data_IF_135023374593
#
_entry.id   IF_135023374593
#
_cell.length_a   1.000
_cell.length_b   1.000
_cell.length_c   1.000
_cell.angle_alpha   90.00
_cell.angle_beta   90.00
_cell.angle_gamma   90.00
#
_symmetry.space_group_name_H-M   'P 1'
#
loop_
_entity.id
_entity.type
_entity.pdbx_description
1 polymer ?
#
# COMPACT_ATOMS: atom_id res chain seq x y z
N UNK A 1 64.89 -26.56 19.28
CA UNK A 1 64.22 -26.97 21.35
C UNK A 1 63.79 -26.42 21.73
N UNK A 2 63.59 -25.12 22.09
CA UNK A 2 62.47 -24.20 22.37
C UNK A 2 61.29 -24.22 21.69
N UNK A 3 61.05 -24.74 20.20
CA UNK A 3 60.14 -24.35 19.45
C UNK A 3 59.19 -25.83 19.80
N UNK A 4 59.97 -27.13 20.19
CA UNK A 4 59.37 -28.48 19.97
C UNK A 4 58.73 -28.53 21.05
N UNK A 5 58.71 -28.09 22.02
CA UNK A 5 57.78 -28.17 23.66
C UNK A 5 56.48 -27.44 23.45
N UNK A 6 56.57 -26.44 22.05
CA UNK A 6 55.51 -25.34 22.87
C UNK A 6 54.75 -26.48 21.38
N UNK A 7 55.03 -27.28 20.38
CA UNK A 7 54.17 -27.97 19.87
C UNK A 7 53.79 -29.27 20.18
N UNK A 8 54.25 -29.77 21.09
CA UNK A 8 54.21 -30.73 21.94
C UNK A 8 52.75 -30.46 23.08
N UNK A 9 52.79 -29.41 23.53
CA UNK A 9 51.62 -28.76 24.17
C UNK A 9 50.63 -28.46 23.33
N UNK A 10 50.58 -27.95 22.38
CA UNK A 10 49.52 -27.78 21.47
C UNK A 10 49.23 -29.49 20.85
N UNK A 11 49.60 -29.89 20.39
CA UNK A 11 49.11 -31.70 20.34
C UNK A 11 48.11 -32.27 21.60
N UNK A 12 49.17 -32.03 22.82
CA UNK A 12 48.33 -32.70 23.96
C UNK A 12 47.14 -32.55 24.90
N UNK A 13 47.11 -30.84 24.31
CA UNK A 13 45.37 -30.26 24.18
C UNK A 13 44.83 -30.80 23.84
N UNK A 14 44.73 -30.43 21.77
CA UNK A 14 43.89 -30.80 20.75
C UNK A 14 44.01 -32.35 21.13
N UNK A 15 44.54 -33.01 21.09
CA UNK A 15 43.99 -34.67 21.65
C UNK A 15 43.25 -34.81 22.49
N UNK A 16 43.38 -34.30 23.82
CA UNK A 16 42.60 -34.04 24.64
C UNK A 16 40.92 -33.62 25.00
N UNK A 17 40.82 -32.55 23.69
CA UNK A 17 39.36 -31.76 23.46
C UNK A 17 38.66 -33.18 23.05
N UNK A 18 37.36 -33.53 23.98
CA UNK A 18 36.52 -34.26 23.56
C UNK A 18 35.90 -33.99 21.92
N UNK A 19 35.98 -35.02 21.58
CA UNK A 19 35.86 -35.28 19.66
C UNK A 19 34.28 -36.08 19.99
N UNK A 20 33.93 -36.34 20.99
CA UNK A 20 32.89 -37.20 20.59
C UNK A 20 31.54 -37.04 20.42
N UNK A 21 31.03 -35.95 19.29
CA UNK A 21 29.80 -35.39 19.05
C UNK A 21 28.83 -36.66 18.88
N UNK A 22 28.32 -37.61 19.56
CA UNK A 22 27.79 -39.24 19.56
C UNK A 22 26.36 -38.37 18.64
N UNK A 23 26.32 -39.03 17.59
CA UNK A 23 25.07 -38.86 16.62
C UNK A 23 24.28 -40.06 16.70
N UNK A 24 23.40 -39.87 17.83
CA UNK A 24 22.88 -41.34 18.56
C UNK A 24 21.77 -41.69 17.42
N UNK A 25 22.07 -42.38 16.68
CA UNK A 25 21.22 -43.56 15.82
C UNK A 25 19.75 -43.62 16.19
N UNK A 26 19.48 -42.46 16.61
CA UNK A 26 17.47 -42.53 16.53
C UNK A 26 16.81 -41.79 15.89
N UNK A 27 15.89 -42.30 14.73
CA UNK A 27 15.34 -41.79 14.10
C UNK A 27 14.41 -41.20 14.39
N UNK A 28 14.22 -39.99 15.32
CA UNK A 28 13.48 -39.11 16.07
C UNK A 28 14.03 -37.84 15.58
N UNK A 29 13.22 -36.40 15.73
CA UNK A 29 13.64 -35.45 15.73
C UNK A 29 14.31 -34.69 16.87
N UNK A 30 15.67 -34.27 16.36
CA UNK A 30 15.96 -33.48 17.78
C UNK A 30 15.48 -32.33 18.44
N UNK A 31 15.26 -31.80 19.23
CA UNK A 31 15.11 -30.51 19.96
C UNK A 31 16.23 -29.50 19.72
N UNK A 32 17.37 -29.72 19.56
CA UNK A 32 18.06 -28.90 19.31
C UNK A 32 17.78 -28.64 17.00
N UNK A 33 17.14 -29.64 16.75
CA UNK A 33 17.04 -29.70 15.50
C UNK A 33 16.18 -28.28 15.05
N UNK A 34 14.66 -28.65 15.61
CA UNK A 34 13.90 -27.69 15.86
C UNK A 34 14.26 -26.05 16.40
N UNK A 35 14.99 -25.83 16.97
CA UNK A 35 15.96 -25.14 17.55
C UNK A 35 16.72 -24.05 16.80
N UNK A 36 17.83 -24.76 16.13
CA UNK A 36 18.44 -23.78 14.74
C UNK A 36 17.30 -23.26 13.39
N UNK A 37 16.21 -24.20 13.12
CA UNK A 37 15.40 -24.14 12.05
C UNK A 37 14.43 -23.02 12.23
N UNK A 38 13.84 -23.10 13.44
CA UNK A 38 13.29 -22.04 14.03
C UNK A 38 14.13 -20.59 14.58
N UNK A 39 15.10 -20.51 14.87
CA UNK A 39 16.13 -19.41 15.03
C UNK A 39 16.19 -18.96 13.40
N UNK A 40 16.54 -19.99 12.41
CA UNK A 40 16.93 -18.78 11.27
C UNK A 40 15.84 -18.67 10.59
N UNK A 41 14.69 -19.41 10.74
CA UNK A 41 12.80 -18.48 10.31
C UNK A 41 12.44 -17.47 11.25
N UNK A 42 13.25 -17.19 12.46
CA UNK A 42 12.61 -16.13 13.21
C UNK A 42 13.74 -14.47 12.44
N UNK A 43 14.85 -15.12 12.39
CA UNK A 43 16.05 -14.08 11.63
C UNK A 43 15.09 -13.67 9.97
N UNK A 44 15.16 -14.83 9.38
CA UNK A 44 14.33 -14.02 7.71
C UNK A 44 12.82 -13.63 7.85
N UNK A 45 12.02 -13.77 9.26
CA UNK A 45 10.57 -13.65 9.45
C UNK A 45 11.06 -11.61 10.00
N UNK A 46 11.93 -11.89 10.07
CA UNK A 46 12.11 -10.08 11.03
C UNK A 46 12.33 -9.29 9.76
N UNK A 47 13.62 -9.93 8.96
CA UNK A 47 13.86 -9.01 7.75
C UNK A 47 12.47 -8.71 6.66
N UNK A 48 11.91 -10.14 6.77
CA UNK A 48 10.72 -10.23 5.21
C UNK A 48 9.45 -9.47 5.21
N UNK A 49 8.99 -9.73 6.98
CA UNK A 49 7.82 -8.91 7.18
C UNK A 49 7.57 -7.53 6.93
N UNK A 50 8.27 -6.41 7.31
CA UNK A 50 8.13 -5.19 7.40
C UNK A 50 8.30 -5.06 5.87
N UNK A 51 9.08 -5.50 5.16
CA UNK A 51 9.06 -5.40 3.66
C UNK A 51 7.80 -5.93 2.77
N UNK A 52 7.23 -6.74 3.09
CA UNK A 52 6.14 -7.78 2.74
C UNK A 52 4.81 -6.64 3.48
N UNK A 53 4.87 -5.85 4.35
CA UNK A 53 3.82 -5.24 4.77
C UNK A 53 3.69 -3.74 3.88
N UNK A 54 5.09 -3.00 3.48
CA UNK A 54 5.43 -2.27 2.39
C UNK A 54 4.72 -2.35 1.46
N UNK A 55 4.86 -3.69 0.55
CA UNK A 55 4.72 -4.15 -0.64
C UNK A 55 3.11 -4.49 -0.66
N UNK A 56 2.21 -4.85 0.74
CA UNK A 56 0.50 -4.67 0.95
C UNK A 56 0.21 -3.07 0.70
N UNK A 57 0.96 -2.44 1.62
CA UNK A 57 0.33 -0.76 1.08
C UNK A 57 0.26 -0.09 -0.16
N UNK A 58 2.12 -0.67 -0.75
CA UNK A 58 1.49 -0.28 -2.23
C UNK A 58 0.88 -0.95 -2.90
N UNK A 59 0.23 -1.79 -2.81
CA UNK A 59 -0.59 -2.52 -3.67
C UNK A 59 -2.13 -2.18 -3.65
N UNK A 60 -2.01 -1.66 -1.97
CA UNK A 60 -3.46 -1.12 -1.79
C UNK A 60 -4.09 0.25 -2.06
N UNK A 61 -2.44 1.17 -2.38
CA UNK A 61 -2.70 2.29 -3.56
C UNK A 61 -3.39 2.20 -4.77
N UNK A 62 -2.29 0.77 -5.15
CA UNK A 62 -2.13 0.72 -6.38
C UNK A 62 -3.71 -0.11 -7.34
N UNK A 63 -4.68 -0.72 -5.76
CA UNK A 63 -6.22 -0.51 -6.21
C UNK A 63 -6.87 0.71 -6.45
N UNK A 64 -6.88 1.94 -5.43
CA UNK A 64 -7.15 2.92 -5.25
C UNK A 64 -6.96 3.92 -6.50
N UNK A 65 -6.06 3.89 -7.45
CA UNK A 65 -5.39 4.54 -8.28
C UNK A 65 -6.37 4.00 -9.52
N UNK A 66 -6.89 2.37 -9.56
CA UNK A 66 -7.56 1.50 -10.75
C UNK A 66 -9.02 2.36 -10.06
N UNK A 67 -9.46 2.06 -9.04
CA UNK A 67 -10.57 2.50 -8.26
C UNK A 67 -11.12 3.96 -8.99
N UNK A 68 -10.06 5.10 -8.62
CA UNK A 68 -10.23 6.23 -9.41
C UNK A 68 -10.36 6.30 -10.84
N UNK A 69 -9.40 5.79 -11.73
CA UNK A 69 -9.71 5.57 -13.38
C UNK A 69 -10.41 5.37 -13.62
N UNK A 70 -11.65 4.22 -12.74
CA UNK A 70 -12.64 3.73 -13.37
C UNK A 70 -13.85 4.81 -12.85
N UNK A 71 -13.71 5.40 -11.57
CA UNK A 71 -14.44 6.15 -11.65
C UNK A 71 -14.62 7.83 -12.69
N UNK A 72 -13.48 7.72 -12.86
CA UNK A 72 -13.25 9.06 -13.82
C UNK A 72 -13.89 8.43 -15.57
N UNK A 73 -13.74 7.42 -15.71
CA UNK A 73 -14.08 6.84 -16.67
C UNK A 73 -15.80 7.18 -17.01
N UNK A 74 -16.27 6.79 -15.51
CA UNK A 74 -17.79 6.47 -15.63
C UNK A 74 -18.12 8.15 -15.57
N UNK A 75 -17.49 8.83 -14.92
CA UNK A 75 -17.78 10.36 -14.98
C UNK A 75 -17.81 11.01 -16.26
N UNK A 76 -17.03 10.75 -16.69
CA UNK A 76 -16.29 11.14 -18.26
C UNK A 76 -17.90 10.91 -19.51
N UNK A 77 -18.19 9.71 -18.86
CA UNK A 77 -19.24 8.69 -19.43
C UNK A 77 -20.37 9.29 -19.38
N UNK A 78 -20.90 9.93 -18.48
CA UNK A 78 -21.78 10.57 -18.01
C UNK A 78 -21.96 12.05 -18.27
N UNK A 79 -21.11 13.04 -18.98
CA UNK A 79 -20.74 14.11 -19.17
C UNK A 79 -21.24 14.06 -20.51
N UNK A 80 -20.84 12.95 -21.19
CA UNK A 80 -20.94 12.62 -22.78
C UNK A 80 -22.43 12.31 -23.18
N UNK A 81 -23.15 11.49 -21.69
CA UNK A 81 -24.60 11.26 -22.36
C UNK A 81 -25.34 12.50 -21.64
N UNK A 82 -24.89 12.96 -21.07
CA UNK A 82 -25.97 14.38 -20.06
C UNK A 82 -25.89 15.70 -20.02
N UNK A 83 -24.32 15.86 -21.44
CA UNK A 83 -23.95 17.49 -21.41
C UNK A 83 -23.49 18.08 -20.17
N UNK A 84 -23.73 17.39 -18.84
CA UNK A 84 -23.81 18.00 -17.49
C UNK A 84 -22.74 16.82 -16.91
N UNK A 85 -21.47 17.27 -15.68
CA UNK A 85 -21.14 16.50 -14.59
C UNK A 85 -21.87 15.64 -13.41
N UNK A 86 -21.91 14.74 -13.24
CA UNK A 86 -22.86 14.13 -12.03
C UNK A 86 -22.50 15.65 -11.12
N UNK A 87 -23.54 15.53 -10.39
CA UNK A 87 -23.51 16.29 -9.30
C UNK A 87 -22.82 16.12 -7.77
N UNK A 88 -21.99 17.25 -6.93
CA UNK A 88 -21.15 16.90 -6.01
C UNK A 88 -21.95 15.85 -4.71
N UNK A 89 -20.61 14.82 -4.28
CA UNK A 89 -21.99 14.14 -3.27
C UNK A 89 -20.77 14.37 -2.16
N UNK A 90 -21.47 13.37 -0.70
CA UNK A 90 -20.39 13.60 0.13
C UNK A 90 -19.58 12.39 0.16
N UNK A 91 -18.42 12.45 1.01
CA UNK A 91 -17.69 11.57 0.77
C UNK A 91 -18.37 10.00 0.89
N UNK A 92 -17.49 8.99 0.09
CA UNK A 92 -18.56 7.77 0.24
C UNK A 92 -19.51 7.44 -0.39
N UNK A 93 -20.34 8.39 -0.62
CA UNK A 93 -21.01 8.05 -1.59
C UNK A 93 -21.00 8.28 -2.95
N UNK A 94 -21.90 7.78 -3.90
CA UNK A 94 -21.92 6.89 -5.67
C UNK A 94 -22.38 8.12 -6.21
N UNK A 95 -22.11 8.74 -6.93
CA UNK A 95 -22.35 10.04 -7.72
C UNK A 95 -23.19 9.41 -8.86
N UNK A 96 -24.31 10.21 -9.23
CA UNK A 96 -25.28 9.37 -10.14
C UNK A 96 -24.69 8.80 -11.81
N UNK A 97 -25.16 7.93 -12.14
CA UNK A 97 -24.41 7.62 -13.34
C UNK A 97 -23.13 6.97 -13.18
N UNK A 98 -22.41 7.18 -12.01
CA UNK A 98 -20.57 6.24 -11.47
C UNK A 98 -21.22 5.12 -11.01
N UNK A 99 -20.79 4.06 -12.01
CA UNK A 99 -21.09 2.21 -11.42
C UNK A 99 -20.09 2.09 -10.90
N UNK A 100 -18.62 2.23 -11.13
CA UNK A 100 -17.45 2.13 -10.42
C UNK A 100 -16.84 2.78 -9.31
N UNK A 101 -17.99 3.79 -8.71
CA UNK A 101 -18.06 3.68 -7.23
C UNK A 101 -17.54 2.33 -6.34
N UNK A 102 -16.91 2.40 -5.38
CA UNK A 102 -16.69 0.99 -4.58
C UNK A 102 -18.21 1.08 -3.66
N UNK A 103 -19.12 0.19 -3.88
CA UNK A 103 -19.93 0.15 -2.81
C UNK A 103 -19.68 0.52 -1.17
N UNK A 104 -20.24 1.02 -0.40
CA UNK A 104 -20.07 1.02 0.68
C UNK A 104 -19.95 -0.53 1.60
N UNK A 105 -19.73 -1.31 0.90
CA UNK A 105 -18.82 -2.85 1.68
C UNK A 105 -17.42 -1.77 1.85
N UNK A 106 -17.15 -1.46 2.79
CA UNK A 106 -15.95 -0.57 3.61
C UNK A 106 -14.53 -1.44 3.50
N UNK A 107 -14.98 -2.74 3.65
CA UNK A 107 -14.11 -4.15 3.57
C UNK A 107 -13.41 -3.97 2.48
N UNK A 108 -14.03 -3.23 1.04
CA UNK A 108 -13.36 -3.67 -0.22
C UNK A 108 -12.69 -2.74 -0.57
N UNK A 109 -12.81 -1.67 0.01
CA UNK A 109 -11.94 -0.23 0.09
C UNK A 109 -10.52 -0.37 0.35
N UNK A 110 -9.46 0.05 0.17
CA UNK A 110 -8.08 0.09 0.44
C UNK A 110 -7.83 0.80 1.59
N UNK A 111 -7.36 0.34 2.50
CA UNK A 111 -7.41 0.75 3.86
C UNK A 111 -9.00 1.03 4.73
N UNK A 112 -9.73 0.78 4.34
CA UNK A 112 -11.14 0.76 4.95
C UNK A 112 -11.28 2.40 4.44
N UNK A 113 -10.70 2.90 3.79
CA UNK A 113 -10.64 4.36 3.55
C UNK A 113 -12.18 4.96 2.77
N UNK A 114 -12.22 5.88 2.24
CA UNK A 114 -13.02 6.60 1.56
C UNK A 114 -12.82 7.29 0.08
N UNK A 115 -13.21 7.30 -0.80
CA UNK A 115 -13.52 7.82 -1.74
C UNK A 115 -14.14 9.21 -1.72
N UNK A 116 -13.83 10.78 -2.64
CA UNK A 116 -14.59 11.83 -2.28
C UNK A 116 -14.71 12.23 -3.75
N UNK A 117 -16.07 12.19 -4.50
CA UNK A 117 -16.24 13.00 -5.77
C UNK A 117 -16.63 14.25 -5.28
N UNK A 118 -16.12 15.41 -6.11
CA UNK A 118 -16.04 16.77 -5.56
C UNK A 118 -16.38 17.46 -7.10
N UNK A 119 -17.16 17.75 -7.49
CA UNK A 119 -17.90 19.02 -8.81
C UNK A 119 -17.60 19.92 -8.55
N UNK A 120 -17.30 21.39 -8.63
CA UNK A 120 -17.06 22.50 -8.33
C UNK A 120 -17.08 23.37 -9.12
N UNK A 121 -18.08 24.48 -9.01
CA UNK A 121 -18.12 25.59 -9.78
C UNK A 121 -17.02 26.97 -9.74
N UNK A 122 -16.45 27.01 -10.55
CA UNK A 122 -15.14 27.86 -10.74
C UNK A 122 -15.62 29.27 -11.68
N UNK A 123 -16.97 29.90 -11.67
CA UNK A 123 -17.17 30.60 -11.79
C UNK A 123 -18.32 30.28 -13.54
N UNK A 124 -17.24 31.52 -14.49
CA UNK A 124 -18.31 31.45 -15.82
C UNK A 124 -18.08 30.18 -16.65
N UNK A 125 -19.10 29.56 -16.03
CA UNK A 125 -19.75 28.36 -16.59
C UNK A 125 -18.77 27.30 -16.62
N UNK A 126 -17.76 27.07 -15.47
CA UNK A 126 -16.66 26.20 -15.34
C UNK A 126 -16.71 25.03 -14.31
N UNK A 127 -16.51 23.98 -14.75
CA UNK A 127 -16.85 22.76 -13.71
C UNK A 127 -15.40 22.26 -13.29
N UNK A 128 -15.36 22.43 -12.55
CA UNK A 128 -13.72 21.06 -11.93
C UNK A 128 -14.35 20.17 -11.41
N UNK A 129 -13.68 18.81 -11.84
CA UNK A 129 -14.20 17.57 -11.38
C UNK A 129 -12.59 17.03 -10.47
N UNK A 130 -12.83 16.93 -9.23
CA UNK A 130 -11.95 15.56 -8.74
C UNK A 130 -12.15 14.74 -7.86
N UNK A 131 -11.90 13.62 -7.65
CA UNK A 131 -11.35 12.57 -7.11
C UNK A 131 -10.82 12.54 -6.11
N UNK A 132 -10.78 11.79 -4.88
CA UNK A 132 -9.78 12.04 -3.63
C UNK A 132 -9.85 10.45 -3.38
N UNK A 133 -8.96 10.23 -2.83
CA UNK A 133 -8.77 9.06 -2.08
C UNK A 133 -8.34 9.09 -0.57
N UNK A 134 -8.80 9.17 0.58
CA UNK A 134 -7.97 9.34 2.17
C UNK A 134 -7.25 8.66 2.30
N UNK A 135 -6.29 7.56 1.57
CA UNK A 135 -5.28 7.12 2.05
C UNK A 135 -5.61 6.08 3.01
N UNK A 136 -4.69 5.62 3.85
CA UNK A 136 -4.23 5.17 5.25
C UNK A 136 -5.39 5.42 6.27
N UNK A 137 -5.16 6.63 6.89
CA UNK A 137 -5.85 6.87 7.80
C UNK A 137 -7.27 7.31 7.73
N UNK A 138 -8.03 7.28 6.22
CA UNK A 138 -9.49 7.50 5.93
C UNK A 138 -10.04 9.10 6.04
N UNK A 139 -9.33 9.66 6.23
CA UNK A 139 -9.66 10.82 6.75
C UNK A 139 -9.18 12.25 5.66
N UNK A 140 -9.49 12.60 5.03
CA UNK A 140 -9.16 13.79 4.31
C UNK A 140 -8.00 14.81 4.71
N UNK A 141 -6.71 14.80 4.55
CA UNK A 141 -5.81 15.66 5.03
C UNK A 141 -5.43 16.24 3.63
N UNK A 142 -5.81 16.11 1.99
CA UNK A 142 -5.74 17.21 1.15
C UNK A 142 -6.44 18.51 1.16
N UNK A 143 -6.19 20.16 0.90
CA UNK A 143 -7.12 20.98 1.23
C UNK A 143 -8.16 20.94 0.24
N UNK A 144 -9.46 21.61 0.35
CA UNK A 144 -10.49 21.78 -0.80
C UNK A 144 -10.66 22.38 -2.21
N UNK A 145 -9.37 23.41 -1.79
CA UNK A 145 -8.95 24.35 -2.94
C UNK A 145 -8.71 23.68 -4.37
N UNK A 146 -9.06 24.80 -4.99
CA UNK A 146 -10.04 24.24 -6.52
C UNK A 146 -8.43 24.40 -7.61
N UNK A 147 -7.19 25.23 -7.11
CA UNK A 147 -6.23 25.33 -7.56
C UNK A 147 -4.87 25.11 -7.17
N UNK A 148 -4.51 24.56 -6.32
CA UNK A 148 -3.32 23.14 -5.83
C UNK A 148 -3.21 21.73 -6.91
N UNK A 149 -4.13 21.74 -7.70
CA UNK A 149 -3.94 20.56 -8.67
C UNK A 149 -4.98 20.24 -9.93
N UNK A 150 -4.50 21.28 -10.66
CA UNK A 150 -5.07 21.80 -11.36
C UNK A 150 -4.61 21.68 -12.97
N UNK A 151 -3.41 20.33 -12.79
CA UNK A 151 -3.04 19.47 -14.33
C UNK A 151 -3.87 18.21 -14.21
N UNK A 152 -4.66 18.45 -15.59
CA UNK A 152 -5.51 17.49 -15.56
C UNK A 152 -4.99 15.73 -16.08
N UNK A 153 -5.40 14.88 -15.25
CA UNK A 153 -4.94 13.72 -15.68
C UNK A 153 -3.47 13.37 -14.69
N UNK A 154 -2.67 13.78 -14.00
CA UNK A 154 -2.37 13.29 -12.89
C UNK A 154 -2.79 12.87 -11.60
N UNK A 155 -1.65 12.29 -11.28
CA UNK A 155 -1.93 11.52 -9.57
C UNK A 155 -1.14 12.75 -8.71
N UNK A 156 -1.69 13.11 -8.27
CA UNK A 156 -1.08 13.94 -6.76
C UNK A 156 -1.41 13.43 -5.45
N UNK A 157 -0.22 13.16 -4.60
CA UNK A 157 0.00 12.41 -3.68
C UNK A 157 -0.07 13.93 -2.47
N UNK A 158 -0.63 13.51 -1.38
CA UNK A 158 -0.63 14.39 -0.36
C UNK A 158 -0.84 13.88 1.34
N UNK A 159 0.41 14.06 1.64
CA UNK A 159 0.28 12.90 2.87
C UNK A 159 -0.02 11.50 2.59
N UNK A 160 -1.44 11.24 3.43
CA UNK A 160 -1.87 9.48 2.84
C UNK A 160 -2.77 10.07 1.75
N UNK A 161 -3.39 11.12 1.42
CA UNK A 161 -4.13 11.23 0.48
C UNK A 161 -3.93 11.32 -0.91
N UNK A 162 -4.47 10.49 -2.31
CA UNK A 162 -4.43 10.49 -3.45
C UNK A 162 -5.57 11.11 -4.16
N UNK A 163 -5.12 12.19 -5.33
CA UNK A 163 -5.69 13.32 -5.26
C UNK A 163 -5.72 12.69 -6.84
N UNK A 164 -6.63 12.52 -7.79
CA UNK A 164 -6.95 13.04 -9.33
C UNK A 164 -7.75 13.68 -9.84
N UNK A 165 -7.64 14.59 -10.44
CA UNK A 165 -7.98 16.36 -11.18
C UNK A 165 -8.36 15.60 -12.94
N UNK A 166 -9.47 15.73 -12.99
CA UNK A 166 -10.05 15.79 -14.54
C UNK A 166 -9.70 16.67 -15.44
N UNK A 167 -9.94 17.52 -14.75
CA UNK A 167 -9.51 18.90 -15.67
C UNK A 167 -10.66 20.09 -15.26
N UNK A 168 -10.66 20.86 -16.06
CA UNK A 168 -11.74 22.29 -15.76
C UNK A 168 -11.91 21.90 -17.16
N UNK A 169 -13.70 22.35 -17.35
CA UNK A 169 -14.41 22.12 -18.51
C UNK A 169 -15.17 23.70 -18.47
N UNK A 170 -15.59 23.99 -19.45
CA UNK A 170 -16.10 24.91 -20.15
C UNK A 170 -17.57 24.43 -19.90
N UNK A 171 -17.93 23.67 -19.00
CA UNK A 171 -19.64 23.40 -18.79
C UNK A 171 -19.83 23.80 -17.45
N UNK A 172 -21.18 23.92 -16.98
CA UNK A 172 -21.59 23.75 -15.94
C UNK A 172 -21.45 22.82 -15.10
N UNK A 173 -21.50 22.50 -13.75
CA UNK A 173 -21.33 22.11 -12.78
C UNK A 173 -23.10 21.74 -12.69
N UNK A 174 -24.01 20.28 -12.47
CA UNK A 174 -25.52 20.22 -12.05
C UNK A 174 -25.56 20.80 -10.11
#
# INVERSE_FOLDING_TARGET
MMKDYHRSLLKKVISNLPTNYHYFGQKGFNLLELLIVTFILGILAAIAVPNLLKQVDKARYTQAIMDMDCIADDVRTYHLENGVFPKDVGSNTKPSGVNCFPRRNIDKIPFNSRYDYESWNGGSQKCYIQITFFGKNGVRNSPTNRVVFSEPGLYYDYDDDLILTLGIFDTPCQ
#
